data_IF_510324780751
#
_entry.id   IF_510324780751
#
_cell.length_a   1.000
_cell.length_b   1.000
_cell.length_c   1.000
_cell.angle_alpha   90.00
_cell.angle_beta   90.00
_cell.angle_gamma   90.00
#
_symmetry.space_group_name_H-M   'P 1'
#
loop_
_entity.id
_entity.type
_entity.pdbx_description
1 polymer ?
#
# COMPACT_ATOMS: atom_id res chain seq x y z
N UNK A 1 25.97 12.46 -0.12
CA UNK A 1 24.17 12.47 0.09
C UNK A 1 23.75 13.97 0.40
N UNK A 2 22.92 14.38 0.02
CA UNK A 2 22.22 15.51 1.26
C UNK A 2 21.50 15.19 2.26
N UNK A 3 21.83 15.69 3.15
CA UNK A 3 20.80 15.33 4.38
C UNK A 3 19.54 15.47 4.42
N UNK A 4 18.10 14.67 4.74
CA UNK A 4 17.16 15.01 4.64
C UNK A 4 16.85 15.87 6.14
N UNK A 5 15.43 16.70 5.67
CA UNK A 5 15.55 17.68 6.53
C UNK A 5 14.36 17.17 7.12
N UNK A 6 13.95 17.87 7.98
CA UNK A 6 12.58 17.22 8.63
C UNK A 6 11.38 17.52 8.27
N UNK A 7 11.82 18.70 7.41
CA UNK A 7 10.21 19.09 6.07
C UNK A 7 10.02 17.80 4.97
N UNK A 8 11.34 17.69 4.84
CA UNK A 8 11.14 16.57 3.91
C UNK A 8 10.42 14.98 3.92
N UNK A 9 10.93 14.83 5.69
CA UNK A 9 10.79 13.44 5.94
C UNK A 9 9.07 13.72 6.31
N UNK A 10 8.53 14.60 6.85
CA UNK A 10 6.75 14.71 7.15
C UNK A 10 6.20 15.16 5.52
N UNK A 11 6.70 15.66 4.40
CA UNK A 11 6.24 15.66 3.20
C UNK A 11 6.07 13.92 2.57
N UNK A 12 7.17 13.55 2.97
CA UNK A 12 7.11 12.04 1.94
C UNK A 12 5.92 11.23 2.29
N UNK A 13 4.87 11.48 2.68
CA UNK A 13 3.50 11.09 3.04
C UNK A 13 2.35 11.80 1.79
N UNK A 14 2.82 12.69 0.97
CA UNK A 14 1.95 13.64 0.37
C UNK A 14 2.41 13.31 -0.96
N UNK A 15 3.41 12.92 -1.33
CA UNK A 15 3.67 12.64 -2.57
C UNK A 15 2.53 11.34 -3.29
N UNK A 16 1.80 12.11 -4.58
CA UNK A 16 0.66 11.75 -5.07
C UNK A 16 0.81 10.54 -6.52
N UNK A 17 0.75 9.72 -6.99
CA UNK A 17 0.64 9.00 -7.61
C UNK A 17 -0.66 8.74 -8.66
N UNK A 18 -1.04 9.16 -9.85
CA UNK A 18 -2.19 8.81 -10.77
C UNK A 18 -1.94 7.23 -11.10
N UNK A 19 -2.86 5.87 -10.93
CA UNK A 19 -2.98 4.84 -11.18
C UNK A 19 -3.99 4.37 -12.26
N UNK A 20 -3.59 3.94 -13.06
CA UNK A 20 -4.85 3.31 -14.05
C UNK A 20 -5.43 2.00 -13.94
N UNK A 21 -6.49 2.04 -13.69
CA UNK A 21 -7.42 0.97 -12.89
C UNK A 21 -7.69 0.48 -14.49
N UNK A 22 -7.19 -0.81 -15.69
CA UNK A 22 -8.16 -1.36 -16.70
C UNK A 22 -9.01 -1.74 -16.76
N UNK A 23 -9.37 -1.78 -15.60
CA UNK A 23 -11.14 -2.79 -15.27
C UNK A 23 -12.06 -1.63 -15.08
N UNK A 24 -11.58 -0.12 -15.24
CA UNK A 24 -13.05 0.81 -15.40
C UNK A 24 -12.64 1.71 -16.32
N UNK A 25 -11.49 1.25 -17.20
CA UNK A 25 -10.46 2.33 -18.00
C UNK A 25 -10.68 3.67 -17.64
N UNK A 26 -10.28 3.52 -16.21
CA UNK A 26 -10.01 5.21 -16.01
C UNK A 26 -8.78 5.37 -14.81
N UNK A 27 -8.69 6.51 -14.12
CA UNK A 27 -7.37 6.71 -13.55
C UNK A 27 -8.02 6.94 -11.40
N UNK A 28 -7.25 6.74 -10.92
CA UNK A 28 -7.19 7.04 -9.57
C UNK A 28 -5.88 7.86 -9.02
N UNK A 29 -6.47 8.26 -7.97
CA UNK A 29 -5.04 9.02 -7.56
C UNK A 29 -4.83 8.15 -6.43
N UNK A 30 -3.50 7.55 -5.61
CA UNK A 30 -3.20 7.16 -4.69
C UNK A 30 -1.56 7.88 -3.92
N UNK A 31 -2.13 7.55 -2.66
CA UNK A 31 -0.48 8.15 -1.92
C UNK A 31 0.00 6.76 -1.56
N UNK A 32 1.30 7.00 -0.64
CA UNK A 32 1.80 6.26 0.52
C UNK A 32 1.12 6.59 1.71
N UNK A 33 1.36 5.24 2.58
CA UNK A 33 0.95 5.25 3.63
C UNK A 33 2.41 5.53 5.14
N UNK A 34 1.37 5.89 5.97
CA UNK A 34 2.17 6.04 7.24
C UNK A 34 2.42 5.30 8.13
N UNK A 35 3.65 5.36 8.48
CA UNK A 35 4.21 4.60 9.77
C UNK A 35 2.71 3.58 10.88
N UNK A 36 2.01 4.62 11.03
CA UNK A 36 0.80 4.38 11.74
C UNK A 36 -0.30 3.51 10.78
N UNK A 37 -0.79 4.17 9.68
CA UNK A 37 -1.87 3.49 9.18
C UNK A 37 -1.12 1.87 8.82
N UNK A 38 0.36 1.69 8.35
CA UNK A 38 0.71 0.40 7.98
C UNK A 38 1.06 -0.44 9.49
N UNK A 39 1.26 0.00 10.62
CA UNK A 39 1.03 -0.80 11.93
C UNK A 39 -0.52 -1.51 12.16
N UNK A 40 -1.21 -0.52 11.62
CA UNK A 40 -2.80 -1.05 11.55
C UNK A 40 -3.39 -2.45 10.55
N UNK A 41 -2.80 -2.03 9.69
CA UNK A 41 -2.48 -2.87 8.72
C UNK A 41 -1.80 -4.41 8.94
N UNK A 42 -0.73 -4.45 9.26
CA UNK A 42 -0.34 -5.53 10.16
C UNK A 42 -0.76 -6.02 11.22
N UNK A 43 -1.62 -5.25 12.32
CA UNK A 43 -1.92 -6.17 13.39
C UNK A 43 -3.08 -6.56 12.78
N UNK A 44 -3.75 -6.96 11.89
CA UNK A 44 -4.47 -7.39 11.19
C UNK A 44 -4.06 -8.91 10.92
N UNK A 45 -2.75 -9.15 10.54
CA UNK A 45 -1.94 -10.34 9.47
C UNK A 45 -1.54 -10.75 10.61
N UNK A 46 -1.18 -10.69 12.12
CA UNK A 46 -0.80 -11.02 13.40
C UNK A 46 0.68 -11.21 13.76
N UNK A 47 1.29 -12.30 13.95
CA UNK A 47 2.72 -11.77 13.93
C UNK A 47 3.25 -12.53 12.65
N UNK A 48 4.01 -11.49 12.21
CA UNK A 48 4.22 -11.58 10.93
C UNK A 48 5.75 -11.72 10.73
N UNK A 49 5.67 -13.07 10.08
CA UNK A 49 7.26 -13.33 10.16
C UNK A 49 7.92 -12.44 8.90
N UNK A 50 9.22 -11.81 9.53
CA UNK A 50 10.16 -11.00 9.00
C UNK A 50 11.16 -11.87 8.00
N UNK A 51 11.79 -11.25 7.31
CA UNK A 51 12.73 -11.65 6.24
C UNK A 51 14.30 -11.22 7.28
N UNK A 52 15.11 -11.86 6.73
CA UNK A 52 16.15 -11.12 7.57
C UNK A 52 16.64 -9.69 7.26
N UNK A 53 16.04 -9.46 6.57
CA UNK A 53 16.38 -7.69 5.70
C UNK A 53 15.65 -6.76 7.02
N UNK A 54 14.39 -7.50 7.97
CA UNK A 54 13.70 -6.61 8.69
C UNK A 54 12.57 -6.62 7.57
N UNK A 55 12.40 -7.01 6.60
CA UNK A 55 10.77 -6.57 5.78
C UNK A 55 9.79 -7.56 5.89
N UNK A 56 8.74 -7.58 5.63
CA UNK A 56 7.45 -8.58 6.14
C UNK A 56 7.96 -9.73 4.91
N UNK A 57 7.80 -10.93 5.43
CA UNK A 57 7.15 -12.46 4.83
C UNK A 57 5.84 -12.49 4.23
N UNK A 58 6.11 -12.22 3.39
CA UNK A 58 4.45 -12.57 2.54
C UNK A 58 3.92 -13.83 2.21
N UNK A 59 5.57 -14.73 2.23
CA UNK A 59 5.42 -15.86 2.06
C UNK A 59 4.33 -16.75 2.64
N UNK A 60 4.13 -16.91 3.59
CA UNK A 60 3.64 -17.47 4.85
C UNK A 60 2.20 -16.66 5.52
N UNK A 61 1.39 -15.96 4.76
CA UNK A 61 0.57 -15.81 5.45
C UNK A 61 -0.85 -16.43 4.84
N UNK A 62 -1.54 -16.52 5.70
CA UNK A 62 -3.21 -16.91 5.20
C UNK A 62 -3.95 -15.65 4.12
N UNK A 63 -4.18 -16.12 2.84
CA UNK A 63 -4.63 -16.04 1.87
C UNK A 63 -5.86 -14.45 2.23
N UNK A 64 -6.64 -15.04 3.15
CA UNK A 64 -8.15 -14.26 3.36
C UNK A 64 -7.55 -12.90 3.99
N UNK A 65 -6.31 -13.31 5.25
CA UNK A 65 -5.86 -12.11 5.59
C UNK A 65 -5.36 -10.84 5.11
N UNK A 66 -4.54 -11.56 4.05
CA UNK A 66 -3.78 -10.71 2.96
C UNK A 66 -4.81 -9.95 2.09
N UNK A 67 -6.37 -10.49 2.03
CA UNK A 67 -6.96 -10.02 0.81
C UNK A 67 -7.59 -8.84 2.02
N UNK A 68 -7.82 -8.68 3.38
CA UNK A 68 -7.87 -8.03 4.26
C UNK A 68 -7.21 -6.75 4.18
N UNK A 69 -5.92 -7.40 4.27
CA UNK A 69 -4.93 -6.05 4.43
C UNK A 69 -4.48 -4.98 3.14
N UNK A 70 -4.91 -5.78 1.94
CA UNK A 70 -4.57 -4.87 0.88
C UNK A 70 -6.19 -4.35 0.56
N UNK A 71 -7.52 -4.59 0.83
CA UNK A 71 -8.20 -3.91 1.13
C UNK A 71 -8.16 -2.61 1.83
N UNK A 72 -7.70 -3.09 3.39
CA UNK A 72 -7.31 -1.85 4.39
C UNK A 72 -6.54 -0.89 3.36
N UNK A 73 -5.34 -1.45 2.96
CA UNK A 73 -4.35 -0.70 1.82
C UNK A 73 -5.03 0.23 1.45
N UNK A 74 -5.69 -0.21 -0.23
CA UNK A 74 -6.42 0.37 -0.54
C UNK A 74 -7.40 2.21 -0.24
N UNK A 75 -7.74 1.69 0.77
CA UNK A 75 -9.27 2.34 1.34
C UNK A 75 -8.49 3.58 2.19
N UNK A 76 -7.00 3.45 2.95
CA UNK A 76 -5.99 4.62 3.16
C UNK A 76 -5.38 5.13 2.50
N UNK A 77 -5.28 4.55 1.04
CA UNK A 77 -4.09 4.77 0.40
C UNK A 77 -4.75 5.59 -1.26
N UNK A 78 -6.01 5.13 -1.16
CA UNK A 78 -6.62 6.12 -1.94
C UNK A 78 -7.39 7.24 -2.10
N UNK A 79 -6.60 8.46 -2.27
CA UNK A 79 -7.18 9.96 -2.43
C UNK A 79 -8.28 10.15 -2.94
N UNK A 80 -8.24 9.74 -4.57
CA UNK A 80 -8.96 10.77 -5.24
C UNK A 80 -9.84 9.24 -6.20
N UNK A 81 -10.94 8.53 -6.29
CA UNK A 81 -11.98 9.18 -5.21
C UNK A 81 -11.95 8.74 -3.69
N UNK A 82 -12.06 8.95 -3.19
CA UNK A 82 -12.10 8.85 -1.36
C UNK A 82 -13.05 7.32 -1.20
N UNK A 83 -12.88 6.65 -0.82
CA UNK A 83 -13.55 5.40 -0.52
C UNK A 83 -13.38 4.55 0.88
N UNK A 84 -14.44 4.41 1.27
CA UNK A 84 -14.50 3.50 2.72
C UNK A 84 -14.38 2.01 2.67
N UNK A 85 -13.77 1.59 3.26
CA UNK A 85 -13.63 -0.05 3.34
C UNK A 85 -14.46 -0.35 2.74
N UNK A 86 -16.20 -0.11 3.17
CA UNK A 86 -16.90 -0.93 2.83
C UNK A 86 -17.31 -0.76 1.32
N UNK A 87 -16.97 0.44 0.76
CA UNK A 87 -17.35 0.87 -0.64
C UNK A 87 -15.95 0.09 -1.60
N UNK A 88 -14.52 0.25 -0.94
CA UNK A 88 -13.92 -0.60 -1.50
C UNK A 88 -14.39 -2.17 -1.65
N UNK A 89 -14.74 -2.58 -0.80
CA UNK A 89 -15.40 -4.27 -0.38
C UNK A 89 -16.80 -4.22 -1.36
N UNK A 90 -17.25 -3.33 -2.31
CA UNK A 90 -18.21 -3.59 -3.38
C UNK A 90 -17.58 -3.06 -4.53
N UNK A 91 -16.23 -3.12 -4.54
CA UNK A 91 -15.83 -2.61 -6.12
C UNK A 91 -15.65 -4.31 -7.03
N UNK A 92 -15.14 -3.95 -8.08
CA UNK A 92 -14.93 -5.55 -8.96
C UNK A 92 -13.85 -6.05 -8.45
N UNK A 93 -14.02 -7.47 -7.96
CA UNK A 93 -13.19 -8.23 -7.83
C UNK A 93 -12.03 -8.09 -8.42
N UNK A 94 -10.55 -8.43 -7.44
CA UNK A 94 -9.16 -7.66 -7.87
C UNK A 94 -8.82 -6.29 -7.98
N UNK A 95 -9.71 -5.67 -7.96
CA UNK A 95 -9.36 -4.01 -8.46
C UNK A 95 -8.71 -3.49 -6.64
N UNK A 96 -9.62 -4.14 -5.66
CA UNK A 96 -9.26 -3.60 -4.28
C UNK A 96 -7.77 -4.19 -4.05
N UNK A 97 -7.30 -5.54 -4.33
CA UNK A 97 -6.06 -5.84 -3.99
C UNK A 97 -5.14 -5.20 -4.94
N UNK A 98 -5.08 -4.96 -6.43
CA UNK A 98 -4.08 -4.31 -7.23
C UNK A 98 -3.93 -2.95 -6.72
N UNK A 99 -5.06 -1.95 -6.54
CA UNK A 99 -4.75 -0.53 -5.57
C UNK A 99 -4.05 -1.05 -4.73
N UNK A 100 -4.25 -1.80 -3.40
CA UNK A 100 -3.67 -1.91 -2.25
C UNK A 100 -2.37 -2.59 -2.44
N UNK A 101 -1.82 -3.18 -3.02
CA UNK A 101 -0.44 -3.71 -3.73
C UNK A 101 0.32 -2.38 -4.17
N UNK A 102 -0.10 -1.72 -4.89
CA UNK A 102 0.20 -0.72 -5.27
C UNK A 102 0.70 0.53 -4.24
N UNK A 103 -0.21 0.88 -3.59
CA UNK A 103 -0.13 1.39 -2.36
C UNK A 103 0.60 0.88 -1.61
N UNK A 104 1.05 -0.02 -1.25
CA UNK A 104 2.04 -0.49 -0.34
C UNK A 104 3.43 -0.37 -0.95
N UNK A 105 3.34 -0.83 -2.27
CA UNK A 105 4.98 -0.58 -3.29
C UNK A 105 5.21 0.96 -3.04
N UNK A 106 4.09 1.73 -2.99
CA UNK A 106 4.66 3.41 -3.26
C UNK A 106 4.92 3.96 -1.44
N UNK A 107 4.82 3.16 -0.44
CA UNK A 107 5.13 3.09 0.92
C UNK A 107 6.03 2.34 1.48
N UNK A 108 6.92 1.62 0.38
CA UNK A 108 8.26 1.20 0.52
C UNK A 108 7.78 -0.35 1.01
N UNK A 109 6.99 -0.63 0.86
CA UNK A 109 6.66 -1.68 2.18
C UNK A 109 7.13 -3.53 0.72
N UNK A 110 6.71 -3.21 -0.29
CA UNK A 110 7.24 -4.32 -1.33
C UNK A 110 8.12 -3.63 -2.01
N UNK A 111 9.30 -4.55 -1.96
CA UNK A 111 10.42 -3.81 -3.20
C UNK A 111 9.69 -3.63 -4.07
N UNK A 112 9.96 -2.77 -4.68
CA UNK A 112 9.79 -2.80 -6.05
C UNK A 112 10.09 -3.40 -7.13
N UNK A 113 9.55 -4.25 -7.83
CA UNK A 113 9.84 -5.40 -8.68
C UNK A 113 10.77 -4.55 -10.12
N UNK A 114 11.20 -3.67 -9.92
CA UNK A 114 12.03 -2.99 -10.31
C UNK A 114 13.08 -2.22 -10.23
N UNK A 115 13.80 -2.00 -8.63
CA UNK A 115 14.78 -1.16 -8.47
C UNK A 115 16.02 -1.87 -8.90
N UNK A 116 16.22 -1.36 -10.54
CA UNK A 116 17.19 -2.01 -10.78
C UNK A 116 18.70 -1.43 -9.90
N UNK A 117 19.44 -2.70 -9.66
CA UNK A 117 20.92 -1.90 -9.33
C UNK A 117 21.18 -0.55 -10.40
N UNK A 118 21.68 0.15 -10.01
CA UNK A 118 22.72 1.28 -10.63
C UNK A 118 23.98 1.21 -9.79
#
# INVERSE_FOLDING_TARGET
MPRLTKEAILEGTRVRSTLTIKEYGADVVIRPLTDGELSKIFSVLGPMPLKEDGTPDLSKMDLSKNFEALRMAASMGLEDPKLTLEEVAAMKFGVPEYIGMKVLELSGVVGAEGAKKK
#
